data_IF_958320347830
#
_entry.id   IF_958320347830
#
_cell.length_a   1.000
_cell.length_b   1.000
_cell.length_c   1.000
_cell.angle_alpha   90.00
_cell.angle_beta   90.00
_cell.angle_gamma   90.00
#
_symmetry.space_group_name_H-M   'P 1'
#
loop_
_entity.id
_entity.type
_entity.pdbx_description
1 polymer ?
#
# COMPACT_ATOMS: atom_id res chain seq x y z
N UNK A 1 -48.92 33.18 -11.88
CA UNK A 1 -48.22 32.04 -11.11
C UNK A 1 -47.54 30.73 -11.18
N UNK A 2 -48.01 29.79 -12.08
CA UNK A 2 -47.61 28.36 -12.17
C UNK A 2 -46.36 28.51 -13.12
N UNK A 3 -45.98 29.68 -14.40
CA UNK A 3 -44.99 29.52 -14.63
C UNK A 3 -44.02 29.84 -14.46
N UNK A 4 -44.04 31.04 -13.37
CA UNK A 4 -42.98 31.59 -12.49
C UNK A 4 -42.15 30.37 -11.55
N UNK A 5 -43.22 29.97 -11.13
CA UNK A 5 -42.72 28.53 -10.08
C UNK A 5 -41.93 28.05 -10.93
N UNK A 6 -42.55 26.99 -12.37
CA UNK A 6 -41.46 26.48 -13.67
C UNK A 6 -39.86 26.63 -13.33
N UNK A 7 -39.72 27.94 -13.91
CA UNK A 7 -38.76 28.59 -14.00
C UNK A 7 -38.43 28.43 -12.59
N UNK A 8 -38.33 29.17 -11.73
CA UNK A 8 -37.54 28.90 -10.54
C UNK A 8 -37.33 27.37 -9.62
N UNK A 9 -38.29 26.29 -9.96
CA UNK A 9 -37.81 24.61 -9.68
C UNK A 9 -36.55 24.14 -10.77
N UNK A 10 -36.54 25.41 -12.37
CA UNK A 10 -35.72 24.91 -13.17
C UNK A 10 -34.15 25.48 -13.13
N UNK A 11 -34.50 26.66 -12.20
CA UNK A 11 -33.01 27.60 -12.00
C UNK A 11 -32.07 26.91 -10.98
N UNK A 12 -33.20 25.98 -9.60
CA UNK A 12 -32.85 25.65 -8.43
C UNK A 12 -32.05 24.45 -8.85
N UNK A 13 -32.66 23.63 -9.28
CA UNK A 13 -32.31 22.40 -10.35
C UNK A 13 -31.06 22.37 -11.11
N UNK A 14 -31.17 23.04 -11.90
CA UNK A 14 -29.71 23.58 -12.43
C UNK A 14 -28.45 24.14 -11.30
N UNK A 15 -28.79 24.76 -10.17
CA UNK A 15 -27.88 25.10 -9.71
C UNK A 15 -27.33 24.12 -8.32
N UNK A 16 -28.32 23.20 -8.28
CA UNK A 16 -27.62 21.81 -7.71
C UNK A 16 -26.78 20.89 -8.52
N UNK A 17 -26.73 20.92 -9.94
CA UNK A 17 -25.96 20.35 -10.88
C UNK A 17 -24.46 21.03 -10.89
N UNK A 18 -24.69 22.19 -10.76
CA UNK A 18 -22.83 22.81 -10.92
C UNK A 18 -21.68 22.48 -9.43
N UNK A 19 -22.73 21.79 -8.42
CA UNK A 19 -21.97 21.86 -7.00
C UNK A 19 -21.32 20.61 -7.17
N UNK A 20 -20.96 20.11 -7.80
CA UNK A 20 -20.15 18.67 -7.87
C UNK A 20 -18.72 18.52 -8.18
N UNK A 21 -18.15 19.92 -7.78
CA UNK A 21 -16.63 20.11 -7.99
C UNK A 21 -16.15 19.19 -6.98
N UNK A 22 -15.64 18.17 -7.31
CA UNK A 22 -14.44 16.89 -6.75
C UNK A 22 -13.19 17.45 -6.49
N UNK A 23 -12.80 18.37 -5.47
CA UNK A 23 -11.36 18.84 -5.19
C UNK A 23 -10.55 17.52 -5.65
N UNK A 24 -9.62 18.16 -6.46
CA UNK A 24 -8.62 17.09 -6.92
C UNK A 24 -7.46 17.37 -5.96
N UNK A 25 -7.09 15.78 -4.97
CA UNK A 25 -6.33 15.95 -3.94
C UNK A 25 -5.12 15.79 -4.79
N UNK A 26 -4.14 16.48 -4.33
CA UNK A 26 -2.87 16.74 -4.78
C UNK A 26 -1.82 15.98 -3.64
N UNK A 27 -1.06 14.97 -3.64
CA UNK A 27 -0.35 14.28 -3.36
C UNK A 27 1.07 14.90 -3.51
N UNK A 28 2.43 14.83 -2.29
CA UNK A 28 4.05 14.61 -3.08
C UNK A 28 3.60 13.43 -4.14
N UNK A 29 5.06 14.01 -5.31
CA UNK A 29 5.47 13.48 -6.16
C UNK A 29 6.64 12.08 -5.19
N UNK A 30 7.18 12.36 -3.97
CA UNK A 30 7.39 11.46 -3.32
C UNK A 30 6.51 10.31 -3.03
N UNK A 31 6.29 9.33 -2.72
CA UNK A 31 5.29 7.90 -2.27
C UNK A 31 5.38 8.29 -0.80
N UNK A 32 4.20 8.29 -0.58
CA UNK A 32 3.95 8.34 1.00
C UNK A 32 3.62 7.16 1.73
N UNK A 33 3.25 6.22 2.32
CA UNK A 33 2.32 5.27 2.99
C UNK A 33 1.97 5.31 4.40
N UNK A 34 1.62 4.36 4.78
CA UNK A 34 0.40 4.30 5.95
C UNK A 34 0.52 2.59 6.36
N UNK A 35 0.68 2.20 7.51
CA UNK A 35 -0.11 0.94 7.99
C UNK A 35 -1.43 1.06 7.89
N UNK A 36 -2.19 0.17 7.29
CA UNK A 36 -3.47 -0.47 7.14
C UNK A 36 -4.24 -1.11 8.38
N UNK A 37 -3.19 -2.21 8.34
CA UNK A 37 -3.71 -3.45 9.12
C UNK A 37 -3.01 -5.09 8.20
N UNK A 38 -2.97 -5.49 9.71
CA UNK A 38 -1.93 -7.13 9.67
C UNK A 38 -3.42 -8.29 9.65
N UNK A 39 -3.42 -8.92 9.22
CA UNK A 39 -4.61 -10.39 9.09
C UNK A 39 -3.74 -11.68 9.35
N UNK A 40 -3.72 -12.24 10.40
CA UNK A 40 -2.70 -13.76 10.56
C UNK A 40 -4.16 -14.89 9.57
N UNK A 41 -3.20 -15.82 8.91
CA UNK A 41 -4.06 -16.66 8.00
C UNK A 41 -3.33 -17.92 8.86
N UNK A 42 -3.89 -18.65 9.79
CA UNK A 42 -3.54 -20.04 11.02
C UNK A 42 -4.26 -20.99 10.28
N UNK A 43 -3.44 -22.23 10.49
CA UNK A 43 -3.87 -23.45 10.35
C UNK A 43 -4.40 -24.32 11.28
N UNK A 44 -4.74 -25.95 10.97
CA UNK A 44 -6.02 -26.20 11.97
C UNK A 44 -4.98 -26.75 13.06
N UNK A 45 -3.33 -25.98 13.38
CA UNK A 45 -2.79 -26.75 14.62
C UNK A 45 -3.03 -25.22 15.25
N UNK A 46 -3.59 -24.29 15.02
CA UNK A 46 -3.32 -22.97 15.24
C UNK A 46 -1.83 -22.51 15.75
N UNK A 47 -1.18 -22.87 14.54
CA UNK A 47 0.12 -21.97 13.79
C UNK A 47 -0.63 -21.01 12.67
N UNK A 48 0.25 -19.64 12.95
CA UNK A 48 0.29 -18.34 12.07
C UNK A 48 1.13 -19.16 11.05
N UNK A 49 0.78 -19.23 9.59
CA UNK A 49 1.17 -19.86 8.27
C UNK A 49 1.70 -18.61 7.67
N UNK A 50 1.01 -17.77 7.47
CA UNK A 50 0.59 -16.35 6.38
C UNK A 50 0.49 -15.14 7.27
N UNK A 51 0.52 -14.12 7.00
CA UNK A 51 -0.08 -12.82 7.00
C UNK A 51 -0.13 -12.09 6.45
N UNK A 52 -1.23 -11.31 5.71
CA UNK A 52 -1.35 -10.24 4.84
C UNK A 52 -1.38 -8.70 5.81
N UNK A 53 -0.07 -8.03 4.95
CA UNK A 53 0.43 -6.99 5.06
C UNK A 53 -0.56 -6.21 4.11
N UNK A 54 -1.39 -4.89 4.75
CA UNK A 54 -2.11 -3.93 4.50
C UNK A 54 -1.78 -2.56 4.50
N UNK A 55 -1.12 -1.97 3.46
CA UNK A 55 -0.64 -0.53 3.95
C UNK A 55 -1.72 0.14 2.65
N UNK A 56 -1.73 1.67 3.15
CA UNK A 56 -1.98 2.56 2.26
C UNK A 56 -1.28 3.58 1.70
N UNK A 57 -1.03 3.64 0.47
CA UNK A 57 -0.29 4.67 -0.28
C UNK A 57 -0.77 5.98 -0.68
N UNK A 58 -0.65 7.26 -1.09
CA UNK A 58 -0.45 8.07 -1.85
C UNK A 58 0.84 8.67 -2.87
N UNK A 59 0.37 9.01 -3.94
CA UNK A 59 1.89 9.65 -5.16
C UNK A 59 0.97 10.68 -6.49
N UNK A 60 2.11 12.01 -5.73
CA UNK A 60 1.21 12.99 -6.82
C UNK A 60 1.89 13.13 -7.78
N UNK A 61 2.55 12.49 -8.68
CA UNK A 61 3.06 12.43 -10.40
C UNK A 61 2.25 11.18 -10.71
N UNK A 62 2.24 9.78 -10.24
CA UNK A 62 1.32 8.54 -10.09
C UNK A 62 2.09 7.32 -10.85
N UNK A 63 3.48 7.37 -10.89
CA UNK A 63 4.48 7.19 -11.14
C UNK A 63 4.67 5.84 -10.80
N UNK A 64 4.27 4.88 -10.06
CA UNK A 64 4.19 3.61 -8.75
C UNK A 64 3.65 2.77 -9.51
N UNK A 65 4.58 1.86 -9.46
CA UNK A 65 4.46 0.29 -10.36
C UNK A 65 5.21 0.55 -11.17
N UNK A 66 5.67 -1.21 -11.41
CA UNK A 66 6.57 -1.86 -12.76
C UNK A 66 5.89 -1.99 -14.03
N UNK A 67 6.76 -2.32 -14.91
CA UNK A 67 5.82 -2.80 -16.17
C UNK A 67 6.46 -4.42 -16.08
N UNK A 68 5.79 -5.64 -16.92
CA UNK A 68 6.56 -7.17 -16.59
C UNK A 68 7.83 -6.98 -17.38
N UNK A 69 8.01 -5.97 -18.14
CA UNK A 69 9.49 -5.93 -18.81
C UNK A 69 10.49 -5.19 -17.95
N UNK A 70 10.68 -4.82 -16.46
CA UNK A 70 11.04 -4.36 -15.46
C UNK A 70 11.28 -5.03 -14.26
N UNK A 71 12.49 -6.27 -15.17
CA UNK A 71 12.79 -7.63 -14.16
C UNK A 71 14.33 -7.21 -13.63
N UNK A 72 14.81 -6.38 -13.76
CA UNK A 72 16.33 -6.18 -13.61
C UNK A 72 16.22 -4.91 -12.27
N UNK A 73 17.95 -4.93 -11.89
CA UNK A 73 18.20 -3.76 -10.81
C UNK A 73 17.84 -2.44 -11.51
N UNK A 74 17.16 -1.16 -11.04
CA UNK A 74 16.99 -1.07 -9.62
C UNK A 74 15.25 -1.52 -9.92
N UNK A 75 15.09 -1.93 -10.48
CA UNK A 75 13.37 -2.11 -11.10
C UNK A 75 12.90 -3.63 -11.27
N UNK A 76 13.49 -4.36 -9.93
CA UNK A 76 13.46 -5.94 -9.98
C UNK A 76 12.08 -5.92 -8.95
N UNK A 77 12.33 -4.96 -8.06
CA UNK A 77 11.28 -4.59 -7.47
C UNK A 77 10.99 -3.90 -6.86
N UNK A 78 9.37 -2.76 -6.46
CA UNK A 78 9.33 -1.48 -6.02
C UNK A 78 8.22 -1.64 -4.38
N UNK A 79 8.21 -2.67 -4.11
CA UNK A 79 7.95 -2.99 -2.42
C UNK A 79 8.68 -3.94 -1.54
N UNK A 80 9.78 -3.03 -0.67
CA UNK A 80 10.63 -4.11 0.03
C UNK A 80 10.14 -4.32 1.39
N UNK A 81 9.80 -5.28 2.10
CA UNK A 81 9.82 -6.13 3.31
C UNK A 81 10.82 -6.89 4.01
N UNK A 82 11.16 -6.00 5.19
CA UNK A 82 11.89 -7.01 6.10
C UNK A 82 11.46 -7.49 6.88
N UNK A 83 11.80 -8.71 6.86
CA UNK A 83 11.49 -9.76 8.35
C UNK A 83 11.95 -9.77 9.01
N UNK A 84 11.10 -9.21 10.42
CA UNK A 84 12.27 -8.99 11.73
C UNK A 84 11.75 -10.11 12.66
N UNK A 85 12.47 -11.03 13.65
CA UNK A 85 12.34 -11.66 14.57
C UNK A 85 12.78 -11.46 15.79
N UNK A 86 11.80 -11.29 16.55
CA UNK A 86 12.43 -10.80 18.15
C UNK A 86 13.15 -11.79 19.07
N UNK A 87 14.10 -11.27 18.91
CA UNK A 87 15.43 -12.28 19.51
C UNK A 87 15.68 -11.57 20.49
N UNK A 88 16.15 -12.52 21.86
CA UNK A 88 16.59 -11.69 23.25
C UNK A 88 15.84 -10.12 23.66
N UNK A 89 14.82 -9.74 23.04
CA UNK A 89 14.15 -8.55 23.30
C UNK A 89 14.02 -7.58 22.27
N UNK A 90 15.26 -7.84 21.04
CA UNK A 90 15.69 -6.66 20.41
C UNK A 90 14.91 -7.75 18.83
N UNK A 91 14.97 -6.45 17.62
CA UNK A 91 13.97 -7.29 16.52
C UNK A 91 15.59 -7.13 15.99
N UNK A 92 15.60 -8.42 15.13
CA UNK A 92 16.86 -8.65 14.09
C UNK A 92 16.12 -8.84 12.63
N UNK A 93 16.60 -8.64 11.74
CA UNK A 93 16.41 -8.88 10.49
C UNK A 93 17.02 -10.18 9.83
N UNK A 94 15.95 -10.65 9.34
CA UNK A 94 16.55 -12.13 9.16
C UNK A 94 16.46 -12.18 7.69
N UNK A 95 17.70 -12.43 7.02
CA UNK A 95 17.72 -12.40 5.27
C UNK A 95 17.77 -13.91 5.27
N UNK A 96 17.00 -14.23 4.31
CA UNK A 96 17.01 -15.57 3.74
C UNK A 96 17.99 -15.81 2.31
N UNK A 97 18.82 -16.53 2.30
CA UNK A 97 19.83 -16.57 1.29
C UNK A 97 19.28 -17.01 -0.36
N UNK A 98 17.72 -17.74 -0.62
CA UNK A 98 17.62 -17.99 -1.64
C UNK A 98 15.82 -17.08 -1.88
N UNK A 99 15.21 -16.48 -0.94
CA UNK A 99 14.26 -15.77 -1.38
C UNK A 99 14.24 -14.49 -0.86
N UNK A 100 13.69 -13.60 -0.75
CA UNK A 100 13.31 -12.26 -0.48
C UNK A 100 11.53 -12.22 -0.71
N UNK A 101 11.33 -11.48 0.38
CA UNK A 101 9.77 -10.68 0.56
C UNK A 101 9.18 -9.63 -0.13
N UNK A 102 10.70 -9.55 -0.35
CA UNK A 102 10.23 -8.26 -1.78
C UNK A 102 9.09 -7.97 -2.75
N UNK A 103 8.27 -7.43 -3.01
CA UNK A 103 7.29 -7.61 -3.97
C UNK A 103 7.32 -6.66 -5.72
N UNK A 104 6.44 -6.94 -5.99
CA UNK A 104 6.04 -5.71 -7.39
C UNK A 104 5.27 -5.49 -7.26
N UNK A 105 4.67 -3.92 -7.26
CA UNK A 105 3.34 -3.06 -7.56
C UNK A 105 3.18 -3.14 -8.96
N UNK A 106 2.43 -3.59 -9.58
CA UNK A 106 1.78 -3.02 -11.02
C UNK A 106 2.05 -1.86 -11.30
N UNK A 107 1.97 -1.59 -12.51
CA UNK A 107 1.38 -0.05 -13.26
C UNK A 107 0.25 0.38 -12.58
N UNK A 108 0.31 1.56 -11.90
CA UNK A 108 -1.45 1.91 -11.19
C UNK A 108 -1.58 3.30 -11.69
N UNK A 109 -0.81 3.82 -12.63
CA UNK A 109 -0.92 5.25 -13.44
C UNK A 109 -2.30 5.64 -13.92
N UNK A 110 -3.26 6.10 -13.38
CA UNK A 110 -4.08 6.40 -14.13
C UNK A 110 -4.24 7.59 -15.67
N UNK A 111 -5.07 7.14 -16.78
CA UNK A 111 -5.40 7.36 -17.77
C UNK A 111 -5.60 9.25 -17.79
N UNK A 112 -5.10 10.14 -18.38
CA UNK A 112 -5.55 11.54 -18.47
C UNK A 112 -4.55 12.78 -17.73
N UNK A 113 -4.70 13.74 -17.38
CA UNK A 113 -3.97 15.08 -16.75
C UNK A 113 -3.54 14.92 -15.53
N UNK A 114 -4.51 14.50 -14.66
CA UNK A 114 -4.09 14.42 -13.09
C UNK A 114 -3.67 12.94 -12.94
N UNK A 115 -2.53 12.54 -12.45
CA UNK A 115 -1.48 11.26 -12.26
C UNK A 115 -1.71 11.45 -10.64
N UNK A 116 -2.11 12.14 -9.85
CA UNK A 116 -1.80 11.70 -8.25
C UNK A 116 -3.02 10.67 -8.00
N UNK A 117 -2.32 10.06 -7.10
CA UNK A 117 -3.10 8.46 -6.94
C UNK A 117 -2.73 7.96 -5.56
N UNK A 118 -3.95 7.15 -5.05
CA UNK A 118 -4.17 6.86 -3.83
C UNK A 118 -4.67 6.13 -4.06
N UNK A 119 -4.25 4.63 -2.98
CA UNK A 119 -5.03 3.34 -2.76
C UNK A 119 -4.52 2.40 -1.61
N UNK A 120 -4.77 1.29 -1.83
CA UNK A 120 -3.98 0.18 -0.97
C UNK A 120 -3.41 -0.88 -1.47
N UNK A 121 -2.59 -1.18 -0.77
CA UNK A 121 -1.97 -2.81 -1.04
C UNK A 121 -1.97 -3.58 -0.21
N UNK A 122 -2.06 -4.93 -0.81
CA UNK A 122 -2.09 -6.25 0.05
C UNK A 122 -1.13 -6.85 -0.63
N UNK A 123 -0.67 -7.62 0.60
CA UNK A 123 0.74 -8.44 0.16
C UNK A 123 0.39 -9.76 1.07
N UNK A 124 0.91 -11.04 0.71
CA UNK A 124 0.61 -12.34 1.68
C UNK A 124 2.36 -12.36 1.50
N UNK A 125 2.23 -12.66 3.08
CA UNK A 125 3.93 -13.05 3.58
C UNK A 125 3.54 -14.53 4.26
N UNK A 126 4.81 -15.10 3.67
CA UNK A 126 4.80 -16.69 4.49
C UNK A 126 5.54 -16.61 5.70
N UNK A 127 5.40 -16.69 6.91
CA UNK A 127 5.99 -17.00 7.97
C UNK A 127 6.77 -18.53 8.46
N UNK A 128 8.39 -17.66 8.75
CA UNK A 128 8.90 -18.86 8.92
C UNK A 128 8.92 -19.51 10.40
N UNK A 129 7.52 -20.57 9.88
CA UNK A 129 7.04 -21.29 11.47
C UNK A 129 8.58 -22.24 11.96
N UNK A 130 9.52 -22.30 11.38
CA UNK A 130 10.67 -23.37 11.97
C UNK A 130 10.76 -22.65 12.61
N UNK A 131 11.39 -20.64 13.02
CA UNK A 131 12.27 -20.01 14.01
C UNK A 131 11.51 -20.30 15.17
N UNK A 132 12.89 -20.44 16.07
CA UNK A 132 12.98 -20.76 17.69
C UNK A 132 12.19 -19.48 18.06
N UNK A 133 11.61 -18.74 17.86
CA UNK A 133 10.89 -17.31 17.71
C UNK A 133 9.42 -16.86 17.37
N UNK A 134 9.01 -16.68 18.68
CA UNK A 134 7.29 -16.32 18.15
C UNK A 134 6.93 -15.10 17.74
N UNK A 135 7.32 -14.17 17.85
CA UNK A 135 7.04 -12.93 17.42
C UNK A 135 8.40 -11.90 16.35
N UNK A 136 7.31 -11.68 15.50
CA UNK A 136 7.78 -11.11 14.07
C UNK A 136 7.39 -9.67 14.34
N UNK A 137 7.75 -8.55 13.35
CA UNK A 137 7.44 -7.45 12.77
C UNK A 137 7.69 -7.07 11.28
N UNK A 138 7.40 -6.66 10.72
CA UNK A 138 8.12 -5.92 9.01
C UNK A 138 8.26 -4.44 9.47
N UNK A 139 9.33 -4.34 8.73
CA UNK A 139 9.21 -2.56 8.18
C UNK A 139 9.71 -2.97 6.38
N UNK A 140 8.95 -1.91 6.35
CA UNK A 140 8.57 -2.02 4.64
C UNK A 140 7.95 -0.49 3.94
N UNK A 141 8.80 -0.35 2.95
CA UNK A 141 8.78 1.10 2.06
C UNK A 141 8.42 0.62 0.54
N UNK A 142 7.79 1.94 -0.52
CA UNK A 142 7.59 1.36 -1.75
C UNK A 142 9.09 2.70 -2.12
N UNK A 143 9.12 1.84 -3.99
CA UNK A 143 10.25 2.93 -4.90
C UNK A 143 8.94 3.45 -5.90
N UNK A 144 8.71 4.32 -6.17
CA UNK A 144 8.50 4.65 -7.46
C UNK A 144 9.46 4.59 -8.86
N UNK A 145 8.43 4.93 -9.96
CA UNK A 145 9.80 4.69 -11.32
C UNK A 145 11.09 5.65 -11.25
N UNK A 146 10.45 6.58 -10.58
CA UNK A 146 11.80 8.07 -10.36
C UNK A 146 12.86 7.71 -9.77
N UNK A 147 12.46 6.55 -9.05
CA UNK A 147 13.14 6.35 -8.01
C UNK A 147 13.91 6.34 -6.45
N UNK A 148 12.54 7.73 -6.02
CA UNK A 148 12.17 7.83 -4.78
C UNK A 148 11.52 7.20 -3.86
N UNK A 149 12.36 6.92 -2.85
CA UNK A 149 11.78 6.11 -1.51
C UNK A 149 10.88 6.78 -0.95
N UNK A 150 9.90 6.20 -0.40
CA UNK A 150 8.53 6.33 0.60
C UNK A 150 9.32 6.50 1.61
N UNK A 151 8.50 7.14 2.72
CA UNK A 151 8.41 6.72 4.15
C UNK A 151 8.75 5.36 5.03
N UNK A 152 9.80 5.14 5.48
CA UNK A 152 9.63 3.56 6.08
C UNK A 152 8.57 3.25 7.21
N UNK A 153 7.44 2.09 7.32
CA UNK A 153 6.58 2.06 8.53
C UNK A 153 6.84 0.70 8.69
N UNK A 154 6.84 0.59 10.06
CA UNK A 154 6.99 -0.50 10.92
C UNK A 154 5.61 -1.10 11.66
N UNK A 155 5.18 -2.68 11.38
CA UNK A 155 4.23 -2.92 11.40
C UNK A 155 4.16 -3.27 13.25
N UNK A 156 3.01 -3.49 13.81
CA UNK A 156 2.71 -3.82 15.03
C UNK A 156 3.46 -5.51 15.35
N UNK A 157 3.75 -5.60 16.75
CA UNK A 157 4.22 -7.09 16.87
C UNK A 157 3.29 -8.34 16.27
N UNK A 158 3.42 -9.16 15.86
CA UNK A 158 2.76 -10.06 15.52
C UNK A 158 3.38 -11.83 15.95
N UNK A 159 2.63 -12.11 17.33
CA UNK A 159 2.64 -13.58 17.49
C UNK A 159 2.58 -14.77 16.31
N UNK A 160 3.26 -15.67 16.18
CA UNK A 160 3.38 -16.56 15.32
C UNK A 160 2.89 -17.91 16.14
N UNK A 161 3.30 -17.82 17.38
CA UNK A 161 2.55 -19.23 17.93
C UNK A 161 2.31 -18.85 19.31
#
# INVERSE_FOLDING_TARGET
>A
MKTLTKILLILVFSFILFSSCQKIEKYPDIPQIEFVGITKIINPNYIVEKVVLKISFTDGDGDIGLTQNDTLPPYEYNFFIKYCEKQNGEFVEIVFEHFSFNARIPILTPEGRNKSIKGEIQDTIIVNTMSAYDTIRFETYIVDRALHESNVITTPDVIIK
#
